data_IF_372657682166
#
_entry.id   IF_372657682166
#
_cell.length_a   1.000
_cell.length_b   1.000
_cell.length_c   1.000
_cell.angle_alpha   90.00
_cell.angle_beta   90.00
_cell.angle_gamma   90.00
#
_symmetry.space_group_name_H-M   'P 1'
#
loop_
_entity.id
_entity.type
_entity.pdbx_description
1 polymer ?
#
# COMPACT_ATOMS: atom_id res chain seq x y z
N UNK A 1 -36.36 -8.00 22.17
CA UNK A 1 -35.47 -7.91 21.29
C UNK A 1 -35.14 -6.42 20.38
N UNK A 2 -35.95 -5.36 20.13
CA UNK A 2 -35.52 -4.13 20.00
C UNK A 2 -34.68 -3.41 20.40
N UNK A 3 -34.69 -3.03 21.89
CA UNK A 3 -34.14 -2.75 22.93
C UNK A 3 -32.50 -3.28 22.80
N UNK A 4 -32.54 -4.32 22.94
CA UNK A 4 -31.08 -5.33 23.18
C UNK A 4 -30.66 -4.64 21.64
N UNK A 5 -30.82 -4.84 20.50
CA UNK A 5 -30.47 -4.70 19.06
C UNK A 5 -29.85 -2.91 19.12
N UNK A 6 -30.72 -2.23 19.50
CA UNK A 6 -30.81 -0.77 19.42
C UNK A 6 -29.54 -0.75 20.65
N UNK A 7 -29.48 -0.96 21.86
CA UNK A 7 -28.21 -0.71 22.48
C UNK A 7 -26.84 -1.54 21.74
N UNK A 8 -26.82 -2.99 21.39
CA UNK A 8 -25.90 -2.91 20.78
C UNK A 8 -25.47 -2.68 19.29
N UNK A 9 -26.04 -2.20 18.64
CA UNK A 9 -25.73 -1.12 17.67
C UNK A 9 -24.85 0.39 18.39
N UNK A 10 -25.47 0.81 19.56
CA UNK A 10 -24.83 1.85 19.75
C UNK A 10 -23.90 1.46 20.47
N UNK A 11 -23.86 0.61 21.06
CA UNK A 11 -21.75 -0.16 20.96
C UNK A 11 -21.15 -0.22 20.25
N UNK A 12 -21.64 -1.04 18.97
CA UNK A 12 -20.91 -1.23 17.91
C UNK A 12 -20.50 0.47 17.42
N UNK A 13 -21.37 1.34 16.93
CA UNK A 13 -21.24 2.00 16.39
C UNK A 13 -20.40 3.75 17.45
N UNK A 14 -20.30 3.25 18.40
CA UNK A 14 -19.66 4.20 19.39
C UNK A 14 -18.15 3.96 19.05
N UNK A 15 -17.52 5.62 19.06
CA UNK A 15 -16.23 6.10 18.83
C UNK A 15 -15.93 6.87 19.82
N UNK A 16 -14.40 6.45 20.05
CA UNK A 16 -13.54 7.33 21.09
C UNK A 16 -12.91 8.63 20.80
N UNK A 17 -13.51 9.72 21.39
CA UNK A 17 -12.83 11.02 20.98
C UNK A 17 -11.10 11.08 21.16
N UNK A 18 -10.94 10.58 21.71
CA UNK A 18 -9.50 10.28 21.52
C UNK A 18 -8.98 8.55 21.36
N UNK A 19 -9.27 8.44 20.20
CA UNK A 19 -8.52 6.79 19.91
C UNK A 19 -6.99 6.84 19.73
N UNK A 20 -6.36 5.52 20.22
CA UNK A 20 -5.54 5.37 20.28
C UNK A 20 -4.67 5.13 19.18
N UNK A 21 -5.52 5.09 17.83
CA UNK A 21 -4.82 5.06 16.82
C UNK A 21 -5.90 5.39 15.52
N UNK A 22 -5.65 6.79 14.83
CA UNK A 22 -6.31 6.46 13.64
C UNK A 22 -6.16 6.56 12.02
N UNK A 23 -6.77 5.67 11.59
CA UNK A 23 -6.52 5.62 9.78
C UNK A 23 -7.14 5.89 9.24
N UNK A 24 -6.91 6.23 8.08
CA UNK A 24 -7.85 6.17 6.75
C UNK A 24 -7.63 4.87 5.96
N UNK A 25 -8.53 3.91 5.69
CA UNK A 25 -8.69 2.85 4.93
C UNK A 25 -9.56 3.43 3.58
N UNK A 26 -8.23 3.57 2.38
CA UNK A 26 -8.94 3.94 1.33
C UNK A 26 -9.17 2.67 0.33
N UNK A 27 -10.51 2.05 0.05
CA UNK A 27 -10.70 1.19 -0.96
C UNK A 27 -10.58 2.04 -2.61
N UNK A 28 -9.87 1.60 -3.20
CA UNK A 28 -10.00 1.56 -4.69
C UNK A 28 -10.14 0.84 -5.50
N UNK A 29 -10.40 0.28 -6.77
CA UNK A 29 -10.36 -0.41 -7.78
C UNK A 29 -9.34 -1.42 -7.39
N UNK A 30 -9.13 -2.34 -6.97
CA UNK A 30 -8.25 -3.74 -6.66
C UNK A 30 -7.47 -3.38 -5.65
N UNK A 31 -7.39 -2.57 -5.07
CA UNK A 31 -6.07 -2.07 -4.19
C UNK A 31 -6.65 -1.92 -2.58
N UNK A 32 -6.23 -1.74 -1.60
CA UNK A 32 -6.46 -1.05 0.02
C UNK A 32 -5.00 -0.20 -0.14
N UNK A 33 -5.31 0.89 0.76
CA UNK A 33 -4.22 1.70 1.14
C UNK A 33 -4.62 2.44 2.73
N UNK A 34 -3.94 2.20 3.79
CA UNK A 34 -3.52 2.40 5.06
C UNK A 34 -3.21 3.71 5.15
N UNK A 35 -3.66 4.73 4.78
CA UNK A 35 -3.17 6.04 5.76
C UNK A 35 -2.62 5.90 7.29
N UNK A 36 -2.22 6.45 7.85
CA UNK A 36 -2.00 6.67 9.04
C UNK A 36 -1.83 7.98 9.60
N UNK A 37 -2.52 8.59 10.23
CA UNK A 37 -3.31 9.69 10.57
C UNK A 37 -2.31 10.22 11.62
N UNK A 38 -2.30 11.70 11.65
CA UNK A 38 -1.70 12.35 13.04
C UNK A 38 -3.14 11.99 14.26
N UNK A 39 -3.01 13.21 14.90
CA UNK A 39 -3.86 13.33 15.69
C UNK A 39 -4.59 14.46 15.78
N UNK A 40 -4.26 15.38 14.14
CA UNK A 40 -5.65 16.09 13.80
C UNK A 40 -6.49 15.56 12.66
N UNK A 41 -6.28 14.03 12.63
CA UNK A 41 -7.25 13.28 11.94
C UNK A 41 -7.33 13.39 10.26
N UNK A 42 -5.80 14.52 9.68
CA UNK A 42 -5.83 15.03 8.73
C UNK A 42 -4.61 14.73 8.13
N UNK A 43 -3.52 14.92 8.86
CA UNK A 43 -2.01 15.09 8.05
C UNK A 43 -1.64 13.17 8.06
N UNK A 44 -1.38 12.60 7.32
CA UNK A 44 -1.01 11.80 6.56
C UNK A 44 0.70 11.45 7.33
N UNK A 45 1.02 10.83 8.62
CA UNK A 45 2.17 10.41 8.62
C UNK A 45 3.22 9.66 7.74
N UNK A 46 1.85 8.32 7.09
CA UNK A 46 2.37 7.05 6.81
C UNK A 46 1.50 6.16 5.53
N UNK A 47 1.48 6.26 4.53
CA UNK A 47 0.73 5.65 3.47
C UNK A 47 1.31 4.31 3.44
N UNK A 48 0.83 3.20 4.22
CA UNK A 48 0.82 1.17 3.58
C UNK A 48 0.36 1.40 1.99
N UNK A 49 0.68 0.60 1.37
CA UNK A 49 0.46 0.47 -0.32
C UNK A 49 0.41 -0.94 -0.85
N UNK A 50 1.58 -1.68 0.16
CA UNK A 50 1.35 -3.00 0.04
C UNK A 50 -0.16 -3.78 1.23
N UNK A 51 -1.11 -4.22 0.41
CA UNK A 51 -2.18 -4.54 1.29
C UNK A 51 -1.82 -5.90 2.20
N UNK A 52 -1.16 -6.88 1.98
CA UNK A 52 -0.67 -7.68 2.19
C UNK A 52 0.70 -8.18 2.99
N UNK A 53 1.20 -9.24 3.59
CA UNK A 53 2.42 -9.73 4.26
C UNK A 53 3.23 -8.91 5.09
N UNK A 54 4.11 -9.53 5.30
CA UNK A 54 5.21 -9.07 6.55
C UNK A 54 4.96 -8.29 7.30
N UNK A 55 5.34 -6.81 6.05
CA UNK A 55 5.74 -5.39 6.29
C UNK A 55 4.01 -4.82 5.56
N UNK A 56 3.74 -5.68 5.18
CA UNK A 56 2.64 -4.89 4.50
C UNK A 56 0.83 -4.87 5.35
N UNK A 57 0.01 -4.39 4.99
CA UNK A 57 -1.61 -4.39 5.40
C UNK A 57 -1.29 -3.48 6.57
N UNK A 58 -3.00 -3.30 7.33
CA UNK A 58 -3.43 -2.54 8.67
C UNK A 58 -2.20 -3.20 9.46
N UNK A 59 -1.07 -2.71 9.94
CA UNK A 59 -0.97 -2.50 11.39
C UNK A 59 -1.25 -2.19 12.03
N UNK A 60 -1.62 -2.65 13.55
CA UNK A 60 -2.64 -1.47 14.44
C UNK A 60 -1.58 -2.35 16.03
N UNK A 61 -1.77 -1.85 17.15
CA UNK A 61 -1.35 -2.10 18.34
C UNK A 61 -2.70 -2.78 19.15
N UNK A 62 -2.29 -3.72 19.61
CA UNK A 62 -3.10 -4.51 19.92
C UNK A 62 -3.69 -3.84 21.70
N UNK A 63 -5.05 -4.03 22.45
CA UNK A 63 -5.33 -3.57 23.40
C UNK A 63 -5.70 -2.05 23.06
N UNK A 64 -5.80 -1.40 22.42
CA UNK A 64 -6.37 0.43 21.79
C UNK A 64 -7.59 0.02 20.96
N UNK A 65 -8.31 1.32 21.18
CA UNK A 65 -9.05 1.63 19.93
C UNK A 65 -8.54 2.57 18.55
N UNK A 66 -8.76 1.69 18.03
CA UNK A 66 -8.52 1.49 16.38
C UNK A 66 -9.35 2.49 15.88
N UNK A 67 -9.64 4.04 15.43
CA UNK A 67 -10.37 4.42 14.71
C UNK A 67 -10.21 4.16 13.11
N UNK A 68 -10.80 3.84 12.33
CA UNK A 68 -11.12 3.75 10.80
C UNK A 68 -11.83 4.88 9.97
N UNK A 69 -11.57 5.45 8.90
CA UNK A 69 -12.26 6.17 8.16
C UNK A 69 -12.17 5.06 7.05
N UNK A 70 -13.28 5.36 6.51
CA UNK A 70 -13.33 4.43 5.17
C UNK A 70 -14.21 5.25 4.07
N UNK A 71 -13.15 5.60 3.26
CA UNK A 71 -12.99 6.22 1.95
C UNK A 71 -12.87 5.25 0.45
N UNK A 72 -13.70 5.55 -0.40
CA UNK A 72 -13.76 5.08 -2.10
C UNK A 72 -13.45 6.57 -2.87
N UNK A 73 -12.41 6.51 -3.92
CA UNK A 73 -12.10 7.71 -4.66
C UNK A 73 -12.73 7.03 -6.14
N UNK A 74 -13.31 6.03 -6.28
CA UNK A 74 -13.98 5.43 -7.29
C UNK A 74 -15.70 4.71 -7.38
N UNK A 75 -15.82 3.30 -6.94
CA UNK A 75 -16.86 2.39 -6.89
C UNK A 75 -16.99 2.01 -5.55
N UNK A 76 -18.13 1.47 -4.92
CA UNK A 76 -18.68 1.03 -4.02
C UNK A 76 -17.45 0.11 -3.79
N UNK A 77 -17.23 -0.44 -2.41
CA UNK A 77 -16.44 -1.47 -1.78
C UNK A 77 -16.95 -1.74 -0.55
N UNK A 78 -16.63 -2.54 0.47
CA UNK A 78 -17.02 -2.81 2.04
C UNK A 78 -15.58 -3.89 2.28
N UNK A 79 -15.71 -3.29 3.76
CA UNK A 79 -14.67 -3.74 4.29
C UNK A 79 -14.98 -5.04 4.97
N UNK A 80 -14.12 -5.74 5.41
CA UNK A 80 -14.77 -7.15 6.17
C UNK A 80 -13.18 -7.40 6.77
N UNK A 81 -13.61 -8.03 7.61
CA UNK A 81 -12.61 -8.75 8.51
C UNK A 81 -13.41 -10.03 9.42
N UNK A 82 -13.44 -11.58 8.75
CA UNK A 82 -14.49 -12.22 9.13
C UNK A 82 -14.05 -12.71 10.38
N UNK A 83 -12.79 -12.37 10.56
CA UNK A 83 -12.37 -12.98 12.42
C UNK A 83 -13.05 -11.65 13.11
N UNK A 84 -13.09 -10.72 12.84
CA UNK A 84 -14.02 -9.46 13.57
C UNK A 84 -15.26 -9.88 13.52
N UNK A 85 -15.71 -10.58 12.93
CA UNK A 85 -17.24 -10.41 12.33
C UNK A 85 -17.96 -8.77 11.74
N UNK A 86 -17.75 -8.19 11.59
CA UNK A 86 -17.74 -6.81 11.64
C UNK A 86 -17.18 -6.43 9.70
N UNK A 87 -18.31 -5.89 9.05
CA UNK A 87 -17.98 -4.98 7.96
C UNK A 87 -18.65 -4.02 7.83
N UNK A 88 -18.27 -3.27 6.83
CA UNK A 88 -18.77 -1.84 6.78
C UNK A 88 -18.63 -1.07 5.12
N UNK A 89 -19.47 -0.76 4.82
CA UNK A 89 -20.00 -0.20 3.49
C UNK A 89 -18.83 0.58 3.09
N UNK A 90 -18.07 0.86 2.30
CA UNK A 90 -17.14 1.76 1.14
C UNK A 90 -17.97 2.62 0.81
N UNK A 91 -18.96 3.51 0.56
CA UNK A 91 -19.53 4.15 -0.40
C UNK A 91 -18.77 5.56 -0.75
N UNK A 92 -18.32 5.63 -2.37
CA UNK A 92 -17.82 6.97 -3.02
C UNK A 92 -18.40 7.50 -2.23
N UNK A 93 -17.74 8.77 -1.85
CA UNK A 93 -18.89 10.21 -1.78
C UNK A 93 -19.13 10.32 -0.24
N UNK A 94 -18.80 9.23 0.37
CA UNK A 94 -19.10 9.24 2.14
C UNK A 94 -17.73 8.75 2.59
N UNK A 95 -17.64 9.44 3.72
CA UNK A 95 -16.57 8.93 4.89
C UNK A 95 -17.39 8.14 6.30
N UNK A 96 -17.42 6.73 5.57
CA UNK A 96 -18.00 5.73 7.17
C UNK A 96 -16.83 5.73 7.91
N UNK A 97 -16.96 5.77 9.18
CA UNK A 97 -16.14 5.31 10.30
C UNK A 97 -16.64 4.21 11.33
N UNK A 98 -15.03 3.36 11.84
CA UNK A 98 -15.67 2.54 12.83
C UNK A 98 -14.74 2.47 13.59
N UNK A 99 -15.03 1.79 15.04
CA UNK A 99 -13.94 1.34 15.77
C UNK A 99 -13.93 0.13 15.92
N UNK A 100 -12.43 -0.53 16.23
CA UNK A 100 -12.35 -1.57 16.46
C UNK A 100 -11.19 -2.13 18.09
N UNK A 101 -11.32 -2.84 18.47
CA UNK A 101 -9.85 -2.98 19.43
C UNK A 101 -9.36 -4.85 19.67
N UNK A 102 -7.94 -4.94 19.31
CA UNK A 102 -8.18 -6.01 18.83
C UNK A 102 -7.09 -6.83 20.32
N UNK A 103 -7.64 -7.74 21.17
CA UNK A 103 -7.47 -8.62 22.44
C UNK A 103 -5.84 -8.07 22.37
N UNK A 104 -5.59 -8.28 23.69
CA UNK A 104 -3.81 -7.88 23.85
C UNK A 104 -3.63 -9.55 24.01
N UNK A 105 -3.86 -10.44 23.98
CA UNK A 105 -3.41 -11.77 23.83
C UNK A 105 -3.52 -12.05 22.33
N UNK A 106 -3.92 -11.46 21.36
CA UNK A 106 -4.01 -11.48 19.78
C UNK A 106 -2.32 -10.80 18.86
N UNK A 107 -1.59 -10.34 20.15
CA UNK A 107 -0.63 -10.05 19.55
C UNK A 107 0.10 -10.78 18.68
N UNK A 108 0.77 -10.52 17.85
CA UNK A 108 1.58 -11.34 16.66
C UNK A 108 0.65 -11.90 15.82
N UNK A 109 -0.53 -11.62 15.62
CA UNK A 109 -1.96 -12.69 15.21
C UNK A 109 -1.80 -11.58 13.84
N UNK A 110 -1.90 -12.76 12.48
CA UNK A 110 -2.50 -11.41 11.22
C UNK A 110 -3.14 -12.11 11.11
N UNK A 111 -4.84 -11.28 10.78
CA UNK A 111 -5.59 -11.59 10.23
C UNK A 111 -5.97 -11.44 8.89
N UNK A 112 -6.94 -12.10 8.03
CA UNK A 112 -7.40 -11.84 6.63
C UNK A 112 -8.49 -10.48 6.86
N UNK A 113 -8.49 -9.87 6.31
CA UNK A 113 -9.23 -8.88 5.26
C UNK A 113 -9.28 -9.40 4.17
N UNK A 114 -10.56 -8.62 3.67
CA UNK A 114 -11.25 -8.58 1.92
C UNK A 114 -12.67 -7.58 1.87
N UNK A 115 -12.24 -7.20 0.30
CA UNK A 115 -13.89 -6.54 0.15
C UNK A 115 -15.19 -7.21 0.09
N UNK A 116 -16.30 -7.21 0.60
CA UNK A 116 -16.81 -8.00 0.58
C UNK A 116 -18.29 -7.51 0.04
N UNK A 117 -17.74 -6.42 -1.00
CA UNK A 117 -19.15 -5.87 -2.30
C UNK A 117 -18.35 -6.00 -3.11
N UNK A 118 -19.24 -6.51 -4.47
CA UNK A 118 -18.67 -6.50 -5.96
C UNK A 118 -18.41 -5.41 -6.33
N UNK A 119 -16.84 -4.56 -6.32
CA UNK A 119 -16.69 -3.58 -6.87
C UNK A 119 -15.66 -3.93 -8.27
N UNK A 120 -15.83 -4.95 -9.16
CA UNK A 120 -15.53 -5.08 -10.81
C UNK A 120 -14.19 -5.97 -10.52
N UNK A 121 -14.25 -6.50 -11.87
CA UNK A 121 -13.66 -7.71 -12.23
C UNK A 121 -12.61 -8.55 -11.32
N UNK A 122 -11.65 -7.47 -11.23
CA UNK A 122 -10.55 -7.68 -10.24
C UNK A 122 -10.80 -7.53 -8.78
N UNK A 123 -12.57 -7.90 -8.17
CA UNK A 123 -13.04 -7.93 -6.98
C UNK A 123 -11.89 -9.12 -5.72
N UNK A 124 -11.94 -10.37 -6.77
CA UNK A 124 -10.89 -11.32 -6.28
C UNK A 124 -10.02 -11.25 -5.36
N UNK A 125 -9.25 -10.27 -5.89
CA UNK A 125 -7.44 -10.24 -5.10
C UNK A 125 -8.10 -8.87 -4.39
N UNK A 126 -8.48 -8.16 -4.15
CA UNK A 126 -9.29 -6.76 -3.04
C UNK A 126 -9.11 -7.76 -1.38
N UNK A 127 -8.32 -8.01 -1.14
CA UNK A 127 -7.71 -8.94 0.13
C UNK A 127 -6.44 -7.96 1.01
N UNK A 128 -6.39 -8.25 1.86
CA UNK A 128 -5.16 -6.92 3.19
C UNK A 128 -5.35 -7.96 4.41
N UNK A 129 -4.25 -7.84 4.92
CA UNK A 129 -4.09 -8.38 6.25
C UNK A 129 -4.36 -7.21 7.50
N UNK A 130 -4.35 -7.53 8.57
CA UNK A 130 -4.49 -6.49 9.63
C UNK A 130 -3.67 -7.37 10.55
N UNK A 131 -2.66 -6.82 11.06
CA UNK A 131 -1.38 -7.06 11.52
C UNK A 131 -1.58 -6.77 13.29
N UNK A 132 -1.81 -7.76 14.39
CA UNK A 132 -2.34 -7.25 15.41
C UNK A 132 -0.69 -7.08 16.11
N UNK A 133 -0.11 -6.12 16.35
CA UNK A 133 1.46 -6.21 16.91
C UNK A 133 1.03 -5.67 18.39
N UNK A 134 2.14 -6.25 19.20
CA UNK A 134 2.22 -5.81 20.47
C UNK A 134 2.86 -3.94 20.65
N UNK A 135 2.81 -3.13 21.66
CA UNK A 135 2.84 -1.89 21.17
C UNK A 135 3.98 -1.19 21.27
N UNK A 136 4.85 -2.15 21.49
CA UNK A 136 6.15 -1.77 21.42
C UNK A 136 7.14 -2.14 19.74
N UNK A 137 5.98 -3.39 19.28
CA UNK A 137 6.15 -3.64 17.65
C UNK A 137 5.91 -2.68 16.98
N UNK A 138 4.75 -2.48 17.51
CA UNK A 138 4.06 -1.30 16.45
C UNK A 138 4.83 0.10 16.50
N UNK A 139 5.26 0.47 17.66
CA UNK A 139 6.30 1.95 17.79
C UNK A 139 7.68 1.16 16.58
N UNK A 140 7.98 0.14 16.56
CA UNK A 140 9.25 0.00 15.92
C UNK A 140 9.19 0.03 14.81
N UNK A 141 8.03 -0.76 13.86
CA UNK A 141 7.54 -1.17 12.62
C UNK A 141 7.46 0.81 12.13
N UNK A 142 6.37 1.57 12.70
CA UNK A 142 5.90 2.38 12.50
C UNK A 142 7.03 3.61 12.36
N UNK A 143 7.83 3.51 13.47
CA UNK A 143 9.20 4.36 13.09
C UNK A 143 10.03 4.07 11.88
N UNK A 144 9.84 2.88 11.54
CA UNK A 144 10.56 2.84 10.39
C UNK A 144 10.20 3.05 9.14
N UNK A 145 8.64 2.47 8.76
CA UNK A 145 8.10 3.03 8.32
C UNK A 145 7.84 4.29 7.64
N UNK A 146 7.79 5.46 8.51
CA UNK A 146 7.95 6.87 8.27
C UNK A 146 9.34 7.04 7.53
N UNK A 147 10.71 6.43 8.72
CA UNK A 147 12.32 6.76 7.70
C UNK A 147 11.96 6.26 6.64
N UNK A 148 11.71 4.96 6.19
CA UNK A 148 11.37 4.77 4.76
C UNK A 148 10.66 5.46 3.71
N UNK A 149 9.35 6.25 4.29
CA UNK A 149 8.30 7.05 3.75
C UNK A 149 9.36 8.59 3.45
N UNK A 150 10.10 8.84 4.20
CA UNK A 150 11.12 10.19 3.87
C UNK A 150 12.26 9.44 2.43
N UNK A 151 12.64 9.94 1.50
CA UNK A 151 13.02 9.89 -0.10
C UNK A 151 13.41 8.48 0.64
N UNK A 152 13.32 7.12 0.07
CA UNK A 152 14.33 6.18 -1.00
C UNK A 152 14.23 7.46 -2.71
N UNK A 153 16.11 7.50 -2.73
CA UNK A 153 16.32 8.83 -4.05
C UNK A 153 15.70 9.57 -4.54
N UNK A 154 14.95 10.69 -3.67
CA UNK A 154 13.99 12.25 -4.20
C UNK A 154 14.49 11.72 -5.91
N UNK A 155 13.32 12.78 -6.61
CA UNK A 155 13.72 12.92 -8.20
C UNK A 155 15.21 13.32 -8.35
N UNK A 156 15.70 12.36 -9.14
CA UNK A 156 17.34 12.75 -9.79
C UNK A 156 17.96 14.00 -9.65
N UNK A 157 19.19 14.10 -8.80
CA UNK A 157 20.30 15.14 -9.40
C UNK A 157 20.27 14.56 -10.73
N UNK A 158 20.37 15.36 -11.62
CA UNK A 158 20.74 15.89 -12.98
C UNK A 158 21.82 14.82 -13.54
N UNK A 159 21.28 13.76 -14.15
CA UNK A 159 21.71 13.00 -14.72
C UNK A 159 22.84 13.80 -15.83
N UNK A 160 23.91 13.38 -16.28
CA UNK A 160 24.41 14.05 -17.34
C UNK A 160 23.63 14.09 -18.93
N UNK A 161 23.75 15.04 -19.06
CA UNK A 161 23.10 15.02 -20.68
C UNK A 161 22.76 14.36 -21.88
N UNK A 162 23.61 12.98 -21.51
CA UNK A 162 23.71 12.12 -22.14
C UNK A 162 23.50 10.60 -21.77
N UNK A 163 23.19 10.57 -20.86
CA UNK A 163 22.60 9.07 -20.32
C UNK A 163 21.51 8.83 -20.65
N UNK A 164 21.34 7.61 -21.63
CA UNK A 164 20.20 6.56 -21.46
C UNK A 164 19.01 7.03 -20.33
N UNK A 165 17.76 7.65 -20.74
CA UNK A 165 16.59 7.19 -20.73
C UNK A 165 15.71 6.26 -20.73
N UNK A 166 15.45 5.92 -20.46
CA UNK A 166 14.53 4.31 -20.25
C UNK A 166 13.27 5.10 -19.89
N UNK A 167 12.12 4.51 -20.93
CA UNK A 167 10.87 5.58 -20.66
C UNK A 167 9.93 3.98 -20.47
N UNK A 168 9.55 4.04 -18.82
CA UNK A 168 8.34 3.13 -18.54
C UNK A 168 7.20 3.52 -17.83
N UNK A 169 5.92 3.02 -18.30
CA UNK A 169 4.45 3.45 -17.48
C UNK A 169 4.07 1.99 -16.80
N UNK A 170 3.28 2.19 -16.02
CA UNK A 170 2.09 1.11 -15.34
C UNK A 170 0.17 1.93 -15.62
N UNK A 171 -0.18 0.93 -15.84
CA UNK A 171 -1.64 1.31 -15.87
C UNK A 171 -2.33 0.22 -15.73
N UNK A 172 -3.22 -0.17 -14.76
CA UNK A 172 -3.94 -0.94 -13.99
C UNK A 172 -3.01 -1.88 -12.82
N UNK A 173 -3.18 -3.03 -13.20
CA UNK A 173 -1.82 -3.62 -12.52
C UNK A 173 -0.78 -4.56 -13.57
N UNK A 174 -0.25 -3.79 -14.52
CA UNK A 174 0.70 -4.45 -15.49
C UNK A 174 1.93 -3.04 -15.79
N UNK A 175 2.79 -3.95 -16.06
CA UNK A 175 3.74 -2.37 -17.08
C UNK A 175 3.64 -2.48 -18.44
N UNK A 176 3.15 -1.28 -18.67
CA UNK A 176 2.99 -0.64 -20.29
C UNK A 176 3.71 -1.89 -21.39
N UNK A 177 5.57 -1.35 -20.85
CA UNK A 177 6.15 -1.81 -21.51
C UNK A 177 6.80 -3.37 -20.88
N UNK A 178 7.04 -5.02 -21.25
CA UNK A 178 7.28 -5.75 -20.86
C UNK A 178 9.24 -6.23 -20.89
N UNK A 179 9.37 -5.26 -21.78
CA UNK A 179 10.77 -5.78 -22.38
C UNK A 179 11.55 -3.70 -21.86
N UNK A 180 12.58 -3.71 -21.31
CA UNK A 180 13.69 -3.32 -21.45
C UNK A 180 14.89 -3.20 -21.48
N UNK A 181 15.51 -2.42 -22.15
CA UNK A 181 17.15 -2.66 -22.78
C UNK A 181 17.98 -1.70 -22.23
N UNK A 182 19.24 -2.18 -21.20
CA UNK A 182 20.48 -0.82 -20.90
C UNK A 182 21.76 -1.54 -21.22
N UNK A 183 22.64 -0.20 -21.21
CA UNK A 183 23.78 -1.20 -21.61
C UNK A 183 24.26 -1.51 -20.17
N UNK A 184 25.44 -2.22 -20.65
CA UNK A 184 26.15 -3.10 -19.63
C UNK A 184 27.26 -2.05 -18.83
N UNK A 185 26.98 -1.83 -17.78
CA UNK A 185 27.87 -1.24 -16.73
C UNK A 185 27.96 0.38 -16.88
N UNK A 186 26.89 1.04 -17.39
CA UNK A 186 26.61 2.44 -17.40
C UNK A 186 25.23 2.68 -16.65
N UNK A 187 25.23 3.63 -16.25
CA UNK A 187 24.64 4.36 -15.34
C UNK A 187 23.28 4.79 -16.45
N UNK A 188 22.19 4.41 -16.06
CA UNK A 188 20.96 5.22 -16.44
C UNK A 188 19.82 5.59 -15.49
N UNK A 189 18.44 6.67 -16.45
CA UNK A 189 17.88 6.44 -16.04
C UNK A 189 16.06 5.71 -16.46
N UNK A 190 15.14 5.20 -15.43
CA UNK A 190 14.21 5.27 -15.81
C UNK A 190 13.31 6.14 -15.52
N UNK A 191 12.50 6.83 -17.04
CA UNK A 191 11.72 7.84 -16.31
C UNK A 191 10.12 7.07 -16.34
N UNK A 192 9.49 6.78 -14.74
CA UNK A 192 8.59 5.88 -14.85
C UNK A 192 7.19 6.78 -14.96
N UNK A 193 6.73 6.40 -14.95
CA UNK A 193 4.64 7.10 -15.06
C UNK A 193 3.78 5.99 -14.40
N UNK A 194 3.39 6.63 -13.68
CA UNK A 194 2.28 5.96 -12.82
C UNK A 194 0.83 6.77 -13.57
N UNK A 195 0.53 5.75 -14.79
CA UNK A 195 -1.29 6.22 -15.08
C UNK A 195 -2.28 6.48 -14.43
N UNK A 196 -2.28 5.57 -13.44
CA UNK A 196 -3.32 5.44 -12.39
C UNK A 196 -3.69 5.93 -11.45
N UNK A 197 -4.65 6.90 -11.18
CA UNK A 197 -5.34 7.77 -9.85
C UNK A 197 -5.48 7.04 -9.02
N UNK A 198 -5.30 5.81 -8.40
CA UNK A 198 -5.75 5.06 -7.28
C UNK A 198 -5.08 4.12 -7.25
N UNK A 199 -4.05 3.53 -8.51
CA UNK A 199 -3.31 2.14 -7.82
C UNK A 199 -1.99 2.54 -8.23
N UNK A 200 -1.20 2.28 -6.47
CA UNK A 200 0.11 2.65 -6.64
C UNK A 200 1.50 2.09 -7.11
N UNK A 201 2.23 2.96 -7.74
CA UNK A 201 2.81 1.41 -8.60
C UNK A 201 4.58 2.09 -7.85
N UNK A 202 5.89 1.21 -8.54
CA UNK A 202 7.05 1.09 -8.04
C UNK A 202 7.45 0.65 -8.90
N UNK A 203 8.95 0.56 -9.53
CA UNK A 203 9.61 -0.05 -9.66
C UNK A 203 10.84 -0.76 -9.63
N UNK A 204 10.88 -1.77 -8.96
CA UNK A 204 12.45 -2.55 -8.79
C UNK A 204 12.59 -2.93 -9.88
N UNK A 205 14.02 -3.59 -9.61
CA UNK A 205 14.77 -4.25 -10.21
C UNK A 205 15.35 -5.30 -9.44
N UNK A 206 15.44 -7.00 -9.78
CA UNK A 206 15.45 -8.28 -9.47
C UNK A 206 16.72 -8.93 -9.83
N UNK A 207 17.85 -9.36 -9.37
CA UNK A 207 18.93 -10.35 -10.17
C UNK A 207 18.08 -11.55 -10.26
N UNK A 208 18.79 -12.21 -10.71
CA UNK A 208 18.53 -13.70 -10.78
C UNK A 208 18.40 -14.60 -9.96
N UNK A 209 19.37 -14.26 -8.98
CA UNK A 209 19.17 -14.85 -7.72
C UNK A 209 18.09 -14.39 -6.52
N UNK A 210 17.37 -13.73 -7.05
CA UNK A 210 16.18 -13.01 -6.48
C UNK A 210 17.07 -11.60 -5.26
N UNK A 211 18.04 -11.34 -5.69
CA UNK A 211 18.56 -10.05 -5.05
C UNK A 211 17.66 -8.67 -5.48
N UNK A 212 17.56 -7.84 -4.52
CA UNK A 212 16.79 -6.47 -4.89
C UNK A 212 18.38 -5.95 -5.44
N UNK A 213 18.43 -5.45 -6.65
CA UNK A 213 19.51 -4.71 -6.84
C UNK A 213 19.05 -3.16 -6.92
N UNK A 214 17.85 -2.84 -7.23
CA UNK A 214 17.33 -1.67 -7.31
C UNK A 214 15.84 -1.34 -6.49
N UNK A 215 15.95 -0.33 -5.83
CA UNK A 215 14.40 -0.38 -4.82
C UNK A 215 13.67 1.33 -5.38
N UNK A 216 12.53 1.00 -5.86
CA UNK A 216 11.94 2.12 -6.45
C UNK A 216 10.41 2.45 -5.31
N UNK A 217 10.98 3.94 -5.16
CA UNK A 217 9.94 4.11 -4.03
C UNK A 217 8.09 3.71 -4.86
N UNK A 218 7.49 3.50 -3.73
CA UNK A 218 6.15 3.19 -4.19
C UNK A 218 5.45 4.55 -4.13
N UNK A 219 4.36 5.22 -5.00
CA UNK A 219 4.21 6.57 -5.53
C UNK A 219 2.59 6.44 -6.20
N UNK A 220 1.71 6.85 -5.47
CA UNK A 220 0.18 6.96 -6.30
C UNK A 220 0.26 8.29 -7.58
N UNK A 221 -0.38 7.54 -8.86
CA UNK A 221 -0.35 8.87 -9.68
C UNK A 221 -1.76 9.46 -9.93
N UNK A 222 -2.25 10.11 -10.95
CA UNK A 222 -1.01 10.14 -12.70
C UNK A 222 0.14 10.93 -11.66
N UNK A 223 1.18 10.58 -11.82
CA UNK A 223 2.87 11.13 -11.60
C UNK A 223 3.65 10.32 -11.88
N UNK A 224 4.57 11.15 -11.79
CA UNK A 224 6.31 10.62 -12.18
C UNK A 224 7.10 10.25 -11.10
N UNK A 225 8.67 9.51 -11.65
CA UNK A 225 9.17 9.15 -11.02
C UNK A 225 10.36 8.86 -11.42
N UNK A 226 11.38 9.99 -11.61
CA UNK A 226 12.71 9.30 -12.56
C UNK A 226 13.84 8.84 -11.78
N UNK A 227 14.12 7.18 -11.59
CA UNK A 227 15.11 6.35 -11.25
C UNK A 227 16.05 7.01 -11.82
N UNK A 228 17.38 6.70 -10.55
CA UNK A 228 18.87 6.99 -11.73
C UNK A 228 19.27 5.06 -10.71
N UNK A 229 19.36 4.77 -11.91
CA UNK A 229 20.13 3.09 -11.71
C UNK A 229 21.88 3.07 -11.93
N UNK A 230 22.58 2.19 -11.25
CA UNK A 230 23.78 2.34 -10.90
C UNK A 230 24.19 1.29 -12.30
N UNK A 231 25.14 1.43 -13.23
CA UNK A 231 25.09 0.57 -14.17
C UNK A 231 25.97 -0.69 -13.64
N UNK A 232 24.85 -1.68 -14.05
CA UNK A 232 24.71 -3.06 -13.79
C UNK A 232 25.34 -3.97 -14.88
N UNK A 233 25.51 -5.08 -14.15
CA UNK A 233 27.05 -5.90 -15.16
C UNK A 233 25.94 -6.29 -16.75
N UNK A 234 25.95 -7.09 -17.95
CA UNK A 234 25.72 -7.71 -18.21
C UNK A 234 24.48 -9.00 -17.75
N UNK A 235 23.35 -9.10 -18.52
CA UNK A 235 22.82 -9.78 -17.67
C UNK A 235 21.03 -9.20 -18.24
N UNK A 236 20.64 -10.87 -17.79
CA UNK A 236 18.61 -10.57 -17.81
C UNK A 236 18.44 -10.41 -16.35
N UNK A 237 17.64 -8.86 -15.47
CA UNK A 237 17.37 -8.49 -15.05
C UNK A 237 15.87 -8.79 -14.61
N UNK A 238 15.34 -9.31 -13.80
CA UNK A 238 13.58 -8.79 -13.87
C UNK A 238 13.04 -7.64 -12.87
N UNK A 239 12.58 -6.68 -13.94
CA UNK A 239 11.64 -5.38 -12.89
C UNK A 239 10.21 -6.04 -12.16
N UNK A 240 9.92 -5.33 -11.30
CA UNK A 240 9.09 -5.61 -10.69
C UNK A 240 8.14 -5.03 -9.79
N UNK A 241 6.61 -4.81 -9.57
CA UNK A 241 6.18 -3.97 -9.07
C UNK A 241 5.89 -4.18 -7.68
N UNK A 242 6.26 -3.81 -6.40
CA UNK A 242 6.12 -4.47 -5.20
C UNK A 242 4.87 -4.84 -4.56
N UNK A 243 3.76 -3.64 -5.22
CA UNK A 243 2.46 -3.62 -4.89
C UNK A 243 1.89 -4.53 -5.65
N UNK A 244 1.86 -5.09 -6.48
CA UNK A 244 0.95 -6.13 -7.41
C UNK A 244 1.47 -7.36 -7.80
N UNK A 245 0.72 -8.60 -7.42
CA UNK A 245 1.50 -9.63 -7.41
C UNK A 245 1.24 -9.87 -8.85
N UNK A 246 2.42 -10.85 -9.42
CA UNK A 246 2.49 -11.02 -10.44
C UNK A 246 3.09 -10.09 -12.18
N UNK A 247 3.17 -8.74 -11.26
CA UNK A 247 3.34 -7.54 -11.95
C UNK A 247 4.98 -6.88 -12.57
N UNK A 248 5.28 -7.61 -13.23
CA UNK A 248 6.65 -8.50 -13.48
C UNK A 248 7.10 -7.80 -15.62
N UNK A 249 8.21 -7.56 -15.64
CA UNK A 249 9.03 -7.74 -16.75
C UNK A 249 10.65 -8.37 -17.00
N UNK A 250 10.63 -7.97 -18.19
CA UNK A 250 12.50 -7.89 -18.56
C UNK A 250 13.46 -6.95 -18.78
N UNK A 251 14.32 -6.88 -17.83
CA UNK A 251 15.67 -6.10 -18.09
C UNK A 251 16.58 -6.88 -18.43
N UNK A 252 16.94 -6.45 -20.13
CA UNK A 252 18.19 -6.90 -20.88
C UNK A 252 19.34 -5.55 -20.33
N UNK A 253 20.10 -6.49 -19.89
CA UNK A 253 21.74 -5.38 -19.92
C UNK A 253 22.71 -6.43 -20.76
N UNK A 254 23.15 -5.54 -21.99
CA UNK A 254 23.60 -5.81 -22.67
C UNK A 254 25.00 -4.82 -23.38
#
# INVERSE_FOLDING_TARGET
LFFISWQTLNTVEAISEQPGLHVRAKAGQFQWTFDYLAADGKTIEYSQFVPTGEDGGLAVPVGKPILVDLESPDVIHAFYVPRFLFKRDVVPGQTNQFEFTVNESEAGQTFRGQCAELCGAGHRIMVFDVRALSQADFDAWFEKAKASAKPSQGPAQSLPPNSLTLEQSAQGVQFVKRELEAQANQPFAIRFVNEDSTIPHDLDIMAGDGSKVFDGEVFPGPDERVYNVTGLEPGTYEFVCSVHADMTGTLTVK
#
